data_IF_548967281040
#
_entry.id   IF_548967281040
#
_cell.length_a   1.000
_cell.length_b   1.000
_cell.length_c   1.000
_cell.angle_alpha   90.00
_cell.angle_beta   90.00
_cell.angle_gamma   90.00
#
_symmetry.space_group_name_H-M   'P 1'
#
loop_
_entity.id
_entity.type
_entity.pdbx_description
1 polymer ?
#
# COMPACT_ATOMS: atom_id res chain seq x y z
N UNK A 1 -4.68 3.81 3.12
CA UNK A 1 -3.58 4.90 4.59
C UNK A 1 -1.92 3.64 4.34
N UNK A 2 -1.72 2.49 4.51
CA UNK A 2 -0.75 2.45 4.85
C UNK A 2 0.16 2.24 3.33
N UNK A 3 -0.83 1.87 2.14
CA UNK A 3 -0.10 2.06 1.20
C UNK A 3 0.20 3.39 0.66
N UNK A 4 -0.54 4.19 0.85
CA UNK A 4 -0.38 5.83 1.02
C UNK A 4 0.55 5.99 1.12
N UNK A 5 1.00 6.12 2.27
CA UNK A 5 1.89 6.39 3.63
C UNK A 5 3.16 5.62 2.44
N UNK A 6 2.78 4.47 2.57
CA UNK A 6 4.43 3.64 2.29
C UNK A 6 5.03 3.93 1.08
N UNK A 7 4.04 4.24 -0.17
CA UNK A 7 4.52 4.68 -1.36
C UNK A 7 4.43 6.41 -2.09
N UNK A 8 3.79 7.03 -0.53
CA UNK A 8 3.93 8.59 -0.95
C UNK A 8 3.00 9.11 -1.92
N UNK A 9 1.65 8.30 -2.08
CA UNK A 9 0.49 8.12 -2.86
C UNK A 9 0.19 9.99 -2.60
N UNK A 10 0.15 10.26 -1.43
CA UNK A 10 -0.33 11.69 -0.90
C UNK A 10 0.45 12.46 -0.93
N UNK A 11 1.30 12.79 -0.38
CA UNK A 11 2.37 14.00 -0.21
C UNK A 11 4.10 13.61 -0.99
N UNK A 12 4.38 12.44 -2.02
CA UNK A 12 5.40 12.08 -2.78
C UNK A 12 6.97 11.64 -1.67
N UNK A 13 6.91 11.32 -0.41
CA UNK A 13 7.15 10.84 0.65
C UNK A 13 6.77 9.69 1.06
N UNK A 14 7.77 8.36 0.82
CA UNK A 14 7.48 7.02 1.66
C UNK A 14 7.83 7.09 2.46
N UNK A 15 7.17 6.58 3.27
CA UNK A 15 7.63 6.20 4.78
C UNK A 15 7.65 4.76 4.88
N UNK A 16 8.35 4.38 5.74
CA UNK A 16 8.81 3.41 6.32
C UNK A 16 7.78 2.52 6.99
N UNK A 17 7.56 1.40 7.11
CA UNK A 17 6.98 0.33 7.99
C UNK A 17 6.98 0.57 9.49
N UNK A 18 8.29 1.23 10.07
CA UNK A 18 8.40 1.63 11.12
C UNK A 18 8.04 3.21 11.75
N UNK A 19 8.08 3.54 10.97
CA UNK A 19 7.90 5.23 10.93
C UNK A 19 5.78 5.40 10.73
N UNK A 20 5.61 4.51 9.89
CA UNK A 20 4.23 4.39 9.44
C UNK A 20 3.32 3.33 11.06
N UNK A 21 4.24 2.77 11.45
CA UNK A 21 4.02 2.09 12.64
C UNK A 21 3.90 3.35 13.84
N UNK A 22 4.85 4.05 14.18
CA UNK A 22 4.63 4.77 15.01
C UNK A 22 3.62 6.28 14.77
N UNK A 23 3.38 6.36 13.43
CA UNK A 23 2.08 7.23 13.19
C UNK A 23 0.86 7.08 13.52
N UNK A 24 0.69 5.89 13.15
CA UNK A 24 -0.51 5.14 13.53
C UNK A 24 -0.68 4.25 15.09
N UNK A 25 0.10 4.31 15.84
CA UNK A 25 0.44 3.71 17.05
C UNK A 25 0.19 2.08 16.89
N UNK A 26 1.00 1.90 15.41
CA UNK A 26 0.73 0.12 15.64
C UNK A 26 2.30 -0.54 15.63
N UNK A 27 2.37 -1.57 16.25
CA UNK A 27 3.89 -2.70 15.85
C UNK A 27 4.21 -2.61 14.34
N UNK A 28 5.54 -2.19 14.03
CA UNK A 28 5.59 -2.60 12.37
C UNK A 28 5.38 -3.85 12.07
N UNK A 29 5.21 -4.57 12.86
CA UNK A 29 4.63 -6.50 12.04
C UNK A 29 3.02 -6.63 12.23
N UNK A 30 2.20 -5.33 12.74
CA UNK A 30 0.65 -5.05 12.41
C UNK A 30 1.07 -4.25 11.27
N UNK A 31 1.74 -3.36 10.58
CA UNK A 31 1.95 -2.54 9.73
C UNK A 31 2.30 -3.97 8.37
N UNK A 32 2.80 -4.16 8.31
CA UNK A 32 3.72 -5.36 7.33
C UNK A 32 2.51 -6.14 7.04
N UNK A 33 1.74 -6.37 8.21
CA UNK A 33 0.19 -7.47 8.04
C UNK A 33 -0.93 -6.63 7.22
N UNK A 34 -1.08 -5.54 7.19
CA UNK A 34 -1.62 -4.42 6.93
C UNK A 34 -1.57 -4.06 5.11
N UNK A 35 -0.21 -4.01 5.16
CA UNK A 35 0.20 -4.12 3.35
C UNK A 35 0.31 -5.03 3.43
N UNK A 36 0.40 -6.52 3.49
CA UNK A 36 0.20 -7.17 2.64
C UNK A 36 -0.98 -7.90 2.04
N UNK A 37 -1.79 -7.59 3.49
CA UNK A 37 -3.42 -7.82 2.99
C UNK A 37 -4.03 -6.60 1.74
N UNK A 38 -3.26 -5.75 2.04
CA UNK A 38 -3.91 -4.70 1.12
C UNK A 38 -3.27 -4.93 -0.05
N UNK A 39 -2.17 -5.44 -0.75
CA UNK A 39 -1.37 -5.84 -1.89
C UNK A 39 -2.08 -7.45 -2.30
N UNK A 40 -2.95 -8.21 -1.70
CA UNK A 40 -3.75 -9.07 -2.02
C UNK A 40 -4.45 -9.12 -2.39
N UNK A 41 -5.33 -7.99 -1.79
CA UNK A 41 -6.83 -7.70 -2.57
C UNK A 41 -6.65 -6.51 -3.38
N UNK A 42 -5.70 -5.40 -3.55
CA UNK A 42 -5.30 -5.27 -4.98
C UNK A 42 -5.02 -6.17 -6.07
N UNK A 43 -4.80 -6.91 -6.16
CA UNK A 43 -4.50 -8.48 -7.02
C UNK A 43 -5.55 -9.21 -7.68
N UNK A 44 -6.48 -8.93 -6.75
CA UNK A 44 -7.56 -9.76 -7.15
C UNK A 44 -8.84 -9.59 -8.18
N UNK A 45 -9.11 -10.08 -9.19
CA UNK A 45 -9.83 -10.19 -10.38
C UNK A 45 -10.90 -8.82 -10.30
N UNK A 46 -11.35 -8.97 -9.00
CA UNK A 46 -13.02 -8.07 -9.06
C UNK A 46 -12.39 -7.14 -9.19
N UNK A 47 -11.51 -6.59 -8.53
CA UNK A 47 -10.61 -5.00 -8.36
C UNK A 47 -9.79 -4.50 -9.24
N UNK A 48 -9.85 -5.67 -10.68
CA UNK A 48 -8.72 -4.91 -11.55
C UNK A 48 -9.00 -4.09 -12.39
N UNK A 49 -10.46 -3.97 -12.72
CA UNK A 49 -11.24 -3.24 -13.46
C UNK A 49 -10.40 -1.69 -13.07
N UNK A 50 -9.87 -0.96 -12.47
CA UNK A 50 -9.86 -0.20 -12.13
C UNK A 50 -7.65 0.05 -11.96
N UNK A 51 -7.06 -1.20 -12.17
CA UNK A 51 -5.80 -1.20 -11.76
C UNK A 51 -5.25 -1.42 -12.89
N UNK A 52 -6.17 -2.37 -13.90
CA UNK A 52 -5.18 -3.00 -15.54
C UNK A 52 -4.56 -2.13 -15.97
N UNK A 53 -5.54 -1.16 -16.25
CA UNK A 53 -5.45 0.18 -17.40
C UNK A 53 -3.61 0.82 -16.85
N UNK A 54 -3.33 0.64 -15.61
CA UNK A 54 -2.21 1.54 -15.46
C UNK A 54 -0.92 0.37 -15.42
N UNK A 55 -1.08 -0.87 -15.53
CA UNK A 55 0.02 -1.98 -15.42
C UNK A 55 0.01 -2.30 -17.17
N UNK A 56 -0.78 -2.29 -17.90
CA UNK A 56 -0.75 -2.37 -19.21
C UNK A 56 0.11 -1.23 -20.10
N UNK A 57 0.15 -0.45 -19.70
CA UNK A 57 1.13 1.16 -20.04
C UNK A 57 2.58 0.98 -19.77
N UNK A 58 3.19 -0.04 -18.70
CA UNK A 58 4.25 0.09 -18.88
C UNK A 58 5.03 -1.54 -19.07
N UNK A 59 4.73 -1.97 -20.49
CA UNK A 59 5.12 -2.85 -20.87
C UNK A 59 5.16 -2.51 -21.76
#
# INVERSE_FOLDING_TARGET
RVIRLRFGLDDDTPQTLAEIGKTLDLSRERVRQIESRALHKLRLPERRGRVRDYMEDLD
#
